data_IF_756409259622
#
_entry.id   IF_756409259622
#
_cell.length_a   1.000
_cell.length_b   1.000
_cell.length_c   1.000
_cell.angle_alpha   90.00
_cell.angle_beta   90.00
_cell.angle_gamma   90.00
#
_symmetry.space_group_name_H-M   'P 1'
#
loop_
_entity.id
_entity.type
_entity.pdbx_description
1 polymer ?
#
# COMPACT_ATOMS: atom_id res chain seq x y z
N UNK A 1 -15.44 24.56 10.78
CA UNK A 1 -16.09 23.72 9.51
C UNK A 1 -15.62 22.56 9.53
N UNK A 2 -13.86 22.01 9.69
CA UNK A 2 -13.72 20.42 9.57
C UNK A 2 -15.04 19.60 10.08
N UNK A 3 -14.59 19.31 11.82
CA UNK A 3 -15.30 18.92 12.54
C UNK A 3 -17.11 18.04 11.98
N UNK A 4 -17.46 19.51 11.36
CA UNK A 4 -18.71 19.32 10.80
C UNK A 4 -18.85 18.65 9.32
N UNK A 5 -18.00 19.06 8.60
CA UNK A 5 -17.84 18.72 6.92
C UNK A 5 -18.14 17.46 6.60
N UNK A 6 -18.15 16.28 7.44
CA UNK A 6 -18.82 14.78 7.04
C UNK A 6 -20.14 14.49 7.39
N UNK A 7 -20.87 16.02 8.05
CA UNK A 7 -22.05 15.70 8.61
C UNK A 7 -22.92 16.54 6.92
N UNK A 8 -22.49 17.00 6.14
CA UNK A 8 -22.93 17.75 5.33
C UNK A 8 -23.44 16.77 3.85
N UNK A 9 -24.93 17.40 3.53
CA UNK A 9 -25.60 16.57 3.10
C UNK A 9 -24.71 16.17 1.44
N UNK A 10 -24.20 15.44 0.36
CA UNK A 10 -23.92 15.42 -0.35
C UNK A 10 -24.48 16.29 -1.95
N UNK A 11 -25.67 16.20 -1.45
CA UNK A 11 -26.78 16.90 -2.34
C UNK A 11 -26.47 18.58 -2.40
N UNK A 12 -26.11 18.88 -1.23
CA UNK A 12 -25.86 20.57 -1.00
C UNK A 12 -25.44 21.58 -2.03
N UNK A 13 -25.92 22.42 -2.72
CA UNK A 13 -25.28 22.93 -4.03
C UNK A 13 -25.10 24.49 -3.73
N UNK A 14 -25.71 25.61 -2.64
CA UNK A 14 -25.99 26.67 -2.51
C UNK A 14 -24.44 27.14 -1.52
N UNK A 15 -23.91 26.15 -0.56
CA UNK A 15 -22.92 27.01 -0.02
C UNK A 15 -21.46 26.25 -0.28
N UNK A 16 -21.42 24.64 -0.46
CA UNK A 16 -19.95 23.74 -0.45
C UNK A 16 -19.55 24.58 -1.53
N UNK A 17 -19.74 24.77 -2.65
CA UNK A 17 -19.13 24.78 -3.86
C UNK A 17 -18.48 26.19 -3.64
N UNK A 18 -18.48 27.24 -3.11
CA UNK A 18 -18.20 28.35 -3.28
C UNK A 18 -17.12 28.20 -2.25
N UNK A 19 -17.13 27.19 -1.27
CA UNK A 19 -16.16 26.76 -0.09
C UNK A 19 -15.48 26.30 -0.54
N UNK A 20 -15.42 25.28 -1.23
CA UNK A 20 -14.27 24.66 -2.18
C UNK A 20 -13.58 24.76 -3.27
N UNK A 21 -14.46 25.77 -3.85
CA UNK A 21 -13.63 27.01 -4.82
C UNK A 21 -12.71 27.88 -3.99
N UNK A 22 -12.80 28.59 -2.74
CA UNK A 22 -12.61 29.71 -1.96
C UNK A 22 -11.23 28.63 -1.52
N UNK A 23 -11.57 27.67 -0.72
CA UNK A 23 -10.02 27.23 -0.31
C UNK A 23 -9.07 26.66 -1.45
N UNK A 24 -9.26 26.30 -2.28
CA UNK A 24 -8.03 26.26 -3.98
C UNK A 24 -7.79 27.63 -3.72
N UNK A 25 -8.44 28.33 -3.93
CA UNK A 25 -7.94 29.86 -4.00
C UNK A 25 -6.89 30.09 -3.17
N UNK A 26 -6.77 29.69 -1.54
CA UNK A 26 -5.58 29.99 -0.93
C UNK A 26 -4.02 30.09 -1.17
N UNK A 27 -3.79 31.10 -1.15
CA UNK A 27 -2.34 31.63 -1.92
C UNK A 27 -1.10 30.70 -1.20
N UNK A 28 -0.12 30.53 -1.89
CA UNK A 28 0.89 29.77 -1.04
C UNK A 28 1.35 30.35 -0.17
N UNK A 29 1.40 31.67 -0.40
CA UNK A 29 1.79 32.96 1.00
C UNK A 29 1.41 32.65 2.44
N UNK A 30 0.28 32.19 2.07
CA UNK A 30 -0.38 31.62 3.41
C UNK A 30 0.03 31.03 4.44
N UNK A 31 -0.18 31.29 5.73
CA UNK A 31 0.79 30.46 6.79
C UNK A 31 0.25 29.41 6.82
N UNK A 32 1.60 28.20 7.11
CA UNK A 32 1.31 26.72 7.18
C UNK A 32 -0.03 25.91 7.55
N UNK A 33 -0.07 26.61 8.74
CA UNK A 33 -1.19 26.01 9.77
C UNK A 33 -2.83 26.33 9.33
N UNK A 34 -3.05 27.32 8.10
CA UNK A 34 -4.14 27.35 7.13
C UNK A 34 -3.57 26.52 6.36
N UNK A 35 -3.04 26.12 5.40
CA UNK A 35 -2.53 25.81 4.54
C UNK A 35 -3.04 24.50 4.73
N UNK A 36 -2.42 23.79 5.95
CA UNK A 36 -2.64 22.53 6.25
C UNK A 36 -4.19 22.13 6.58
N UNK A 37 -4.98 23.09 7.59
CA UNK A 37 -6.41 22.64 7.74
C UNK A 37 -7.24 23.11 6.44
N UNK A 38 -6.68 23.67 5.84
CA UNK A 38 -7.37 23.49 4.40
C UNK A 38 -7.42 22.08 3.54
N UNK A 39 -6.39 21.62 3.52
CA UNK A 39 -5.98 20.19 2.98
C UNK A 39 -6.92 19.53 3.59
N UNK A 40 -6.76 19.50 5.10
CA UNK A 40 -7.60 18.05 5.52
C UNK A 40 -8.94 18.51 5.50
N UNK A 41 -9.57 19.44 5.45
CA UNK A 41 -11.07 19.89 4.99
C UNK A 41 -11.58 19.48 3.60
N UNK A 42 -10.51 19.66 2.19
CA UNK A 42 -10.72 19.25 1.06
C UNK A 42 -11.11 17.44 1.57
N UNK A 43 -10.33 16.73 2.21
CA UNK A 43 -10.33 15.63 2.37
C UNK A 43 -11.57 15.06 2.78
N UNK A 44 -12.39 15.75 3.64
CA UNK A 44 -13.19 15.62 4.69
C UNK A 44 -14.61 15.94 3.57
N UNK A 45 -14.38 16.73 2.19
CA UNK A 45 -15.93 16.61 1.83
C UNK A 45 -15.90 16.06 0.80
N UNK A 46 -15.32 14.67 0.64
CA UNK A 46 -15.02 13.66 -0.25
C UNK A 46 -16.53 13.11 -0.46
N UNK A 47 -17.27 12.89 0.10
CA UNK A 47 -18.97 12.59 -0.18
C UNK A 47 -19.45 13.50 -1.16
N UNK A 48 -19.48 14.71 -0.91
CA UNK A 48 -20.18 15.74 -1.72
C UNK A 48 -18.87 16.12 -2.86
N UNK A 49 -17.74 15.50 -3.21
CA UNK A 49 -16.92 15.75 -4.19
C UNK A 49 -17.31 14.84 -5.21
N UNK A 50 -17.84 13.38 -4.43
CA UNK A 50 -18.19 12.38 -5.43
C UNK A 50 -19.54 12.41 -6.53
N UNK A 51 -20.54 13.56 -5.68
CA UNK A 51 -21.56 13.65 -6.49
C UNK A 51 -21.47 14.52 -7.37
N UNK A 52 -20.19 15.16 -7.46
CA UNK A 52 -20.20 16.55 -8.02
C UNK A 52 -18.47 16.79 -8.47
N UNK A 53 -17.97 15.53 -9.66
CA UNK A 53 -16.52 15.17 -10.08
C UNK A 53 -15.83 15.99 -10.94
N UNK A 54 -17.10 16.47 -11.89
CA UNK A 54 -16.49 17.59 -12.80
C UNK A 54 -15.99 18.89 -12.90
N UNK A 55 -15.87 19.12 -11.89
CA UNK A 55 -15.55 20.51 -11.62
C UNK A 55 -14.53 20.38 -10.62
N UNK A 56 -14.72 19.83 -9.41
CA UNK A 56 -13.89 19.89 -8.14
C UNK A 56 -12.73 18.25 -8.18
N UNK A 57 -12.91 17.68 -8.46
CA UNK A 57 -12.24 16.34 -8.01
C UNK A 57 -10.62 16.27 -8.70
N UNK A 58 -10.51 16.53 -10.05
CA UNK A 58 -9.40 17.42 -10.28
C UNK A 58 -8.23 18.63 -10.27
N UNK A 59 -9.15 20.01 -9.81
CA UNK A 59 -8.17 20.52 -8.92
C UNK A 59 -7.63 20.61 -7.66
N UNK A 60 -8.88 19.87 -6.81
CA UNK A 60 -8.41 19.18 -5.63
C UNK A 60 -7.40 18.30 -5.39
N UNK A 61 -7.46 17.33 -5.93
CA UNK A 61 -6.12 16.35 -6.54
C UNK A 61 -4.69 16.94 -6.50
N UNK A 62 -4.61 17.78 -8.00
CA UNK A 62 -3.90 18.29 -7.87
C UNK A 62 -2.86 19.31 -6.54
N UNK A 63 -3.72 20.28 -6.28
CA UNK A 63 -3.88 20.70 -5.18
C UNK A 63 -3.24 20.03 -3.97
N UNK A 64 -3.61 18.77 -3.76
CA UNK A 64 -2.87 17.56 -2.42
C UNK A 64 -1.65 17.16 -2.86
N UNK A 65 -1.83 16.77 -4.45
CA UNK A 65 -0.25 16.46 -4.80
C UNK A 65 0.89 17.17 -4.51
N UNK A 66 0.33 18.38 -5.04
CA UNK A 66 1.47 19.64 -5.13
C UNK A 66 1.70 19.70 -3.34
N UNK A 67 1.04 19.82 -2.53
CA UNK A 67 1.38 19.51 -1.01
C UNK A 67 1.94 18.73 -0.35
N UNK A 68 2.13 17.44 -1.33
CA UNK A 68 2.88 16.40 -0.13
C UNK A 68 4.41 16.38 -0.57
N UNK A 69 4.59 17.29 -1.25
CA UNK A 69 6.18 17.86 -1.51
C UNK A 69 6.81 18.88 -0.18
N UNK A 70 5.71 19.26 0.56
CA UNK A 70 5.94 20.37 1.02
C UNK A 70 6.07 19.23 2.85
N UNK A 71 7.01 19.42 3.37
CA UNK A 71 7.05 18.58 4.67
C UNK A 71 6.55 18.92 5.95
N UNK A 72 5.71 20.02 5.75
CA UNK A 72 4.76 20.82 6.70
C UNK A 72 3.61 20.22 6.21
N UNK A 73 3.38 19.80 5.27
CA UNK A 73 1.84 19.94 4.84
C UNK A 73 1.56 18.22 4.35
N UNK A 74 2.76 18.04 4.26
CA UNK A 74 2.86 16.06 3.88
C UNK A 74 1.82 15.03 4.51
N UNK A 75 1.84 15.44 5.64
CA UNK A 75 0.66 14.83 6.68
C UNK A 75 -0.87 15.26 6.38
N UNK A 76 -1.42 16.21 6.17
CA UNK A 76 -2.42 16.92 5.79
C UNK A 76 -2.97 16.47 4.33
N UNK A 77 -1.97 16.30 3.31
CA UNK A 77 -2.07 16.37 2.20
C UNK A 77 -2.13 14.56 2.47
N UNK A 78 -1.64 13.70 3.17
CA UNK A 78 -1.73 12.24 2.64
C UNK A 78 -2.89 12.14 3.13
N UNK A 79 -3.52 12.47 4.42
CA UNK A 79 -4.81 12.25 5.09
C UNK A 79 -6.17 12.31 4.10
N UNK A 80 -5.74 13.83 3.01
CA UNK A 80 -6.69 14.19 2.05
C UNK A 80 -6.63 13.18 0.70
N UNK A 81 -5.58 12.77 0.53
CA UNK A 81 -5.53 11.95 -0.81
C UNK A 81 -6.01 10.77 -0.62
N UNK A 82 -5.60 9.66 0.60
CA UNK A 82 -6.31 8.67 1.07
C UNK A 82 -7.79 9.09 0.96
N UNK A 83 -8.21 10.05 1.68
CA UNK A 83 -9.71 9.99 1.74
C UNK A 83 -10.53 10.18 0.46
N UNK A 84 -10.04 11.41 -0.43
CA UNK A 84 -10.29 11.16 -1.60
C UNK A 84 -10.14 10.25 -2.56
N UNK A 85 -8.93 9.47 -3.01
CA UNK A 85 -8.85 8.09 -3.46
C UNK A 85 -9.17 7.21 -2.72
N UNK A 86 -10.64 7.39 -1.53
CA UNK A 86 -11.00 6.22 -1.20
C UNK A 86 -12.66 6.26 -1.44
N UNK A 87 -13.18 7.51 -1.61
CA UNK A 87 -14.23 7.91 -1.56
C UNK A 87 -14.46 8.06 -3.33
N UNK A 88 -13.82 9.57 -4.51
CA UNK A 88 -13.68 9.88 -5.27
C UNK A 88 -13.05 9.06 -6.32
N UNK A 89 -13.05 7.33 -6.03
CA UNK A 89 -11.58 6.90 -7.40
C UNK A 89 -12.00 6.48 -7.94
N UNK A 90 -13.36 6.11 -8.44
CA UNK A 90 -14.07 6.18 -10.08
C UNK A 90 -13.98 7.09 -10.52
N UNK A 91 -13.76 8.16 -9.90
CA UNK A 91 -13.62 9.93 -10.61
C UNK A 91 -11.71 9.94 -10.97
N UNK A 92 -10.98 9.63 -10.01
CA UNK A 92 -9.51 10.13 -9.97
C UNK A 92 -8.73 8.44 -10.75
N UNK A 93 -9.10 7.32 -11.49
CA UNK A 93 -8.55 5.96 -12.36
C UNK A 93 -7.33 6.98 -12.94
N UNK A 94 -8.33 7.80 -13.73
CA UNK A 94 -7.61 8.26 -15.06
C UNK A 94 -6.62 8.92 -14.55
N UNK A 95 -6.26 9.49 -13.41
CA UNK A 95 -4.86 10.20 -12.55
C UNK A 95 -3.95 9.53 -12.48
N UNK A 96 -4.14 7.61 -12.56
CA UNK A 96 -3.20 6.86 -12.14
C UNK A 96 -1.76 7.23 -11.99
N UNK A 97 -1.31 7.52 -13.53
CA UNK A 97 0.23 7.72 -13.86
C UNK A 97 0.79 8.39 -12.72
N UNK A 98 -0.05 9.38 -12.99
CA UNK A 98 0.28 11.07 -12.03
C UNK A 98 0.25 10.37 -10.38
N UNK A 99 -0.21 9.24 -9.54
CA UNK A 99 -0.44 9.07 -8.81
C UNK A 99 0.70 7.96 -8.44
N UNK A 100 1.07 7.09 -9.63
CA UNK A 100 2.04 6.44 -9.57
C UNK A 100 3.29 6.85 -9.48
N UNK A 101 3.78 8.10 -9.89
CA UNK A 101 4.79 9.15 -9.96
C UNK A 101 5.07 9.56 -8.45
N UNK A 102 3.71 9.96 -7.73
CA UNK A 102 3.64 10.47 -6.42
C UNK A 102 4.80 9.49 -5.82
N UNK A 103 4.16 8.07 -5.90
CA UNK A 103 4.38 6.67 -4.94
C UNK A 103 6.16 7.00 -5.35
N UNK A 104 6.62 7.15 -6.36
CA UNK A 104 7.82 6.76 -6.75
C UNK A 104 8.79 8.07 -6.26
N UNK A 105 8.23 9.27 -5.86
CA UNK A 105 9.15 10.27 -5.50
C UNK A 105 8.75 10.20 -4.08
N UNK A 106 8.16 9.35 -3.41
CA UNK A 106 8.36 9.11 -1.71
C UNK A 106 10.01 8.45 -1.44
N UNK A 107 10.39 7.66 -2.19
CA UNK A 107 11.07 7.21 -2.19
C UNK A 107 12.79 7.98 -1.87
N UNK A 108 12.78 9.62 -2.52
CA UNK A 108 13.74 10.35 -1.84
C UNK A 108 12.61 11.35 -1.00
N UNK A 109 11.86 11.37 -0.62
CA UNK A 109 11.12 12.36 0.00
C UNK A 109 11.37 12.03 1.49
N UNK A 110 11.68 13.25 2.41
CA UNK A 110 11.85 12.85 3.79
C UNK A 110 10.35 12.93 4.44
N UNK A 111 9.50 11.92 4.36
CA UNK A 111 8.16 12.09 5.05
C UNK A 111 8.08 10.92 5.89
N UNK A 112 7.40 10.85 7.22
CA UNK A 112 7.00 10.21 8.24
C UNK A 112 6.35 8.74 7.35
N UNK A 113 6.51 7.48 8.13
CA UNK A 113 6.51 6.00 7.13
C UNK A 113 4.87 6.12 6.94
N UNK A 114 4.45 6.22 8.46
CA UNK A 114 2.78 6.52 7.71
C UNK A 114 1.93 7.24 7.00
N UNK A 115 2.84 8.48 6.96
CA UNK A 115 2.26 9.08 5.94
C UNK A 115 2.65 8.40 4.54
N UNK A 116 3.81 7.97 4.25
CA UNK A 116 3.97 7.38 2.86
C UNK A 116 2.95 5.86 2.61
N UNK A 117 2.65 5.36 3.57
CA UNK A 117 2.09 4.02 3.35
C UNK A 117 0.69 4.43 3.68
N UNK A 118 0.49 5.49 3.55
CA UNK A 118 -0.92 6.14 3.54
C UNK A 118 -1.46 6.81 2.11
N UNK A 119 -0.40 7.14 1.14
CA UNK A 119 -0.45 7.23 -0.06
C UNK A 119 -0.31 6.86 -0.85
N UNK A 120 0.82 5.30 -0.56
CA UNK A 120 0.29 4.11 -1.28
C UNK A 120 -0.97 3.42 -0.92
N UNK A 121 -1.46 3.34 -0.01
CA UNK A 121 -2.85 2.83 0.03
C UNK A 121 -3.73 3.09 -0.57
N UNK A 122 -3.96 4.55 -0.52
CA UNK A 122 -4.71 5.35 -1.51
C UNK A 122 -4.64 5.00 -3.22
N UNK A 123 -3.35 5.52 -3.51
CA UNK A 123 -3.32 4.70 -5.03
C UNK A 123 -3.52 3.40 -5.19
N UNK A 124 -3.16 2.52 -3.93
CA UNK A 124 -3.76 1.32 -4.23
C UNK A 124 -5.09 0.97 -4.37
N UNK A 125 -6.07 1.54 -3.75
CA UNK A 125 -7.48 1.76 -3.52
C UNK A 125 -7.80 2.17 -5.28
N UNK A 126 -7.54 2.76 -6.08
CA UNK A 126 -7.45 3.60 -7.18
C UNK A 126 -7.00 2.34 -8.15
N UNK A 127 -6.09 1.76 -8.04
CA UNK A 127 -5.21 0.80 -8.55
C UNK A 127 -6.51 -0.27 -8.86
N UNK A 128 -7.15 -0.44 -7.66
CA UNK A 128 -8.49 -1.62 -8.08
C UNK A 128 -9.82 -1.40 -7.99
N UNK A 129 -9.73 -0.02 -9.14
CA UNK A 129 -10.37 0.39 -10.05
C UNK A 129 -10.04 0.94 -11.64
N UNK A 130 -9.21 0.25 -12.22
CA UNK A 130 -8.49 0.54 -13.19
C UNK A 130 -9.55 -0.73 -14.22
N UNK A 131 -9.51 -0.52 -15.20
CA UNK A 131 -9.85 -1.89 -16.09
C UNK A 131 -8.93 -3.03 -15.93
N UNK A 132 -9.97 -4.35 -15.51
CA UNK A 132 -9.28 -5.26 -15.45
C UNK A 132 -8.10 -5.81 -16.18
N UNK A 133 -8.16 -5.26 -17.51
CA UNK A 133 -7.25 -5.86 -18.16
C UNK A 133 -5.70 -4.96 -18.19
N UNK A 134 -5.75 -3.72 -17.07
CA UNK A 134 -4.68 -3.23 -16.47
C UNK A 134 -4.06 -3.17 -15.14
N UNK A 135 -4.97 -3.92 -14.13
CA UNK A 135 -4.42 -3.65 -12.93
C UNK A 135 -3.36 -4.47 -12.95
N UNK A 136 -3.30 -5.86 -13.77
CA UNK A 136 -2.12 -6.89 -13.32
C UNK A 136 -0.45 -5.62 -13.65
N UNK A 137 -0.57 -5.02 -14.65
CA UNK A 137 0.21 -4.11 -15.05
C UNK A 137 0.26 -3.03 -14.11
N UNK A 138 -0.41 -2.63 -13.76
CA UNK A 138 -0.22 -0.88 -12.74
C UNK A 138 0.23 -2.09 -11.00
N UNK A 139 -0.38 -3.00 -10.98
CA UNK A 139 -0.10 -3.54 -9.51
C UNK A 139 1.59 -3.90 -9.62
N UNK A 140 2.18 -4.69 -10.84
CA UNK A 140 3.68 -4.91 -10.80
C UNK A 140 4.10 -3.66 -10.96
N UNK A 141 3.83 -2.05 -11.43
CA UNK A 141 4.75 -1.40 -11.29
C UNK A 141 4.90 -0.56 -10.13
N UNK A 142 3.71 -0.81 -9.34
CA UNK A 142 3.39 -0.09 -8.18
C UNK A 142 4.40 -1.10 -6.82
N UNK A 143 4.45 -2.46 -7.16
CA UNK A 143 4.86 -3.43 -6.56
C UNK A 143 6.75 -2.67 -6.70
N UNK A 144 7.20 -2.53 -7.88
CA UNK A 144 8.53 -2.12 -8.72
C UNK A 144 9.12 -1.17 -7.94
N UNK A 145 8.49 -0.48 -7.65
CA UNK A 145 8.97 0.74 -6.73
C UNK A 145 9.84 0.42 -5.48
N UNK A 146 8.76 -0.92 -4.49
CA UNK A 146 9.42 -0.92 -3.27
C UNK A 146 10.19 -2.34 -3.93
N UNK A 147 10.04 -2.84 -4.33
CA UNK A 147 11.09 -4.35 -4.41
C UNK A 147 11.67 -3.71 -4.75
N UNK A 148 12.49 -2.81 -5.57
CA UNK A 148 13.97 -2.34 -6.30
C UNK A 148 14.57 -1.90 -5.41
N UNK A 149 14.08 -1.18 -4.22
CA UNK A 149 14.76 -0.91 -2.95
C UNK A 149 15.02 -1.42 -1.69
N UNK A 150 13.86 -2.48 -1.34
CA UNK A 150 14.55 -3.61 -0.65
C UNK A 150 15.55 -4.48 -0.90
N UNK A 151 15.23 -4.48 -2.85
CA UNK A 151 16.51 -5.49 -3.26
C UNK A 151 17.60 -4.81 -3.20
N UNK A 152 17.93 -3.52 -3.22
CA UNK A 152 19.35 -2.23 -3.22
C UNK A 152 19.46 -2.94 -1.40
N UNK A 153 18.66 -2.81 -0.66
CA UNK A 153 19.08 -2.64 1.23
C UNK A 153 19.31 -4.06 0.91
N UNK A 154 18.98 -5.48 0.46
CA UNK A 154 19.25 -6.66 0.93
C UNK A 154 20.67 -6.61 0.16
N UNK A 155 21.18 -6.17 -0.71
CA UNK A 155 22.27 -6.33 -1.57
C UNK A 155 23.89 -5.34 -0.90
N UNK A 156 23.48 -4.58 0.11
CA UNK A 156 24.64 -3.82 1.13
C UNK A 156 25.13 -5.16 1.64
N UNK A 157 26.48 -5.31 1.29
CA UNK A 157 27.35 -6.62 1.84
C UNK A 157 27.82 -6.46 3.57
N UNK A 158 28.10 -5.12 3.90
CA UNK A 158 27.99 -5.02 5.57
C UNK A 158 26.83 -4.28 6.12
N UNK A 159 25.90 -4.90 5.77
CA UNK A 159 24.67 -4.43 6.60
C UNK A 159 24.43 -5.46 6.84
N UNK A 160 24.49 -5.86 8.70
CA UNK A 160 24.05 -6.60 9.11
C UNK A 160 23.83 -6.53 10.77
N UNK A 161 23.72 -5.36 10.69
CA UNK A 161 22.89 -4.44 12.12
C UNK A 161 21.82 -3.42 11.15
N UNK A 162 20.52 -4.19 10.94
CA UNK A 162 19.50 -2.89 11.24
C UNK A 162 19.31 -1.65 12.05
N UNK A 163 19.53 -0.55 11.47
CA UNK A 163 19.70 1.09 12.20
C UNK A 163 18.03 1.07 12.27
N UNK A 164 17.32 1.08 13.14
CA UNK A 164 15.41 1.63 12.86
C UNK A 164 15.96 3.16 12.10
N UNK A 165 14.58 3.26 11.57
CA UNK A 165 14.81 4.85 11.13
C UNK A 165 15.48 5.27 9.84
N UNK A 166 16.03 4.77 9.66
CA UNK A 166 17.35 4.78 8.37
C UNK A 166 16.49 4.81 7.09
N UNK A 167 17.36 5.54 6.08
CA UNK A 167 16.80 4.79 4.54
C UNK A 167 17.53 3.59 4.43
N UNK A 168 18.15 2.81 5.03
CA UNK A 168 18.47 1.36 5.01
C UNK A 168 18.16 0.52 6.10
N UNK A 169 16.73 0.78 6.58
CA UNK A 169 15.82 0.00 7.30
C UNK A 169 14.40 -0.49 6.46
N UNK A 170 14.28 -1.48 6.57
CA UNK A 170 13.48 -2.46 5.37
C UNK A 170 11.89 -2.54 5.63
N UNK A 171 11.97 -1.89 7.03
CA UNK A 171 10.52 -2.42 7.77
C UNK A 171 9.60 -1.23 6.80
N UNK A 172 9.60 -0.25 6.17
CA UNK A 172 9.07 1.06 5.94
C UNK A 172 8.37 0.59 4.53
N UNK A 173 9.45 -0.31 3.80
CA UNK A 173 9.17 -0.87 2.31
C UNK A 173 8.23 -1.82 2.49
N UNK A 174 8.61 -2.68 3.43
CA UNK A 174 7.69 -4.18 3.85
C UNK A 174 6.16 -3.59 4.01
N UNK A 175 6.13 -2.43 4.72
CA UNK A 175 5.14 -2.05 5.29
C UNK A 175 4.22 -1.40 4.27
N UNK A 176 5.08 -0.49 3.42
CA UNK A 176 4.37 -0.38 2.05
C UNK A 176 3.84 -1.43 1.17
N UNK A 177 4.54 -2.39 0.84
CA UNK A 177 3.79 -3.18 0.28
C UNK A 177 2.70 -4.32 0.90
N UNK A 178 2.79 -4.56 1.78
CA UNK A 178 1.90 -5.11 2.93
C UNK A 178 0.18 -4.00 2.82
N UNK A 179 0.33 -2.84 2.46
CA UNK A 179 -0.14 -2.08 2.77
C UNK A 179 -1.09 -2.27 1.40
N UNK A 180 -0.17 -2.31 0.21
CA UNK A 180 -0.86 -2.79 -1.48
C UNK A 180 -1.19 -4.14 -1.19
N UNK A 181 -0.87 -5.00 -0.88
CA UNK A 181 -1.76 -6.49 -0.86
C UNK A 181 -3.09 -6.49 0.22
N UNK A 182 -3.00 -5.88 1.31
CA UNK A 182 -4.25 -5.90 2.13
C UNK A 182 -5.03 -5.05 1.90
N UNK A 183 -4.78 -3.67 0.82
CA UNK A 183 -5.50 -2.99 0.13
C UNK A 183 -6.60 -2.89 -1.30
N UNK A 184 -6.04 -3.70 -1.86
CA UNK A 184 -6.45 -4.21 -3.14
C UNK A 184 -7.16 -5.27 -3.47
N UNK A 185 -8.18 -4.59 -3.84
CA UNK A 185 -9.23 -5.31 -4.15
C UNK A 185 -9.80 -5.73 -5.88
N UNK A 186 -9.84 -7.21 -5.98
CA UNK A 186 -9.92 -7.86 -7.15
C UNK A 186 -11.19 -8.48 -7.69
N UNK A 187 -12.18 -8.03 -8.79
CA UNK A 187 -13.42 -9.15 -8.86
C UNK A 187 -12.85 -10.35 -9.97
N UNK A 188 -11.59 -10.97 -9.55
CA UNK A 188 -11.59 -12.32 -10.36
C UNK A 188 -12.54 -13.29 -10.38
N UNK A 189 -12.99 -13.73 -11.35
CA UNK A 189 -13.98 -15.13 -11.43
C UNK A 189 -13.21 -15.95 -10.63
N UNK A 190 -13.68 -16.91 -10.26
CA UNK A 190 -12.85 -18.32 -9.80
C UNK A 190 -12.24 -18.96 -10.63
N UNK A 191 -12.28 -18.91 -12.57
CA UNK A 191 -12.06 -19.80 -13.13
C UNK A 191 -10.89 -18.68 -14.02
N UNK A 192 -10.38 -17.51 -13.78
CA UNK A 192 -9.34 -17.27 -14.06
C UNK A 192 -7.84 -16.86 -13.33
N UNK A 193 -7.22 -16.69 -13.98
CA UNK A 193 -5.86 -16.16 -13.44
C UNK A 193 -6.11 -14.99 -12.53
N UNK A 194 -5.80 -14.76 -11.15
CA UNK A 194 -5.87 -13.86 -10.55
C UNK A 194 -4.82 -12.83 -11.17
N UNK A 195 -4.76 -11.52 -11.23
CA UNK A 195 -4.58 -10.16 -11.74
C UNK A 195 -3.52 -9.92 -11.38
N UNK A 196 -3.45 -10.62 -9.22
CA UNK A 196 -2.28 -10.17 -8.79
C UNK A 196 -1.08 -11.51 -8.68
N UNK A 197 -1.30 -12.37 -9.15
CA UNK A 197 -0.23 -13.97 -9.32
C UNK A 197 0.72 -13.75 -9.59
N UNK A 198 0.94 -12.86 -10.81
CA UNK A 198 1.79 -12.21 -11.47
C UNK A 198 3.15 -11.63 -10.14
N UNK A 199 2.04 -10.49 -9.89
CA UNK A 199 2.72 -9.43 -9.24
C UNK A 199 3.37 -9.75 -7.91
N UNK A 200 2.99 -11.11 -7.31
CA UNK A 200 2.81 -11.54 -5.68
C UNK A 200 4.29 -12.59 -5.93
N UNK A 201 4.18 -13.17 -7.26
CA UNK A 201 5.02 -14.09 -7.46
C UNK A 201 6.89 -13.46 -8.22
N UNK A 202 6.15 -12.36 -8.50
CA UNK A 202 7.58 -10.94 -8.74
C UNK A 202 8.44 -10.71 -7.69
N UNK A 203 7.21 -10.43 -6.66
CA UNK A 203 7.76 -9.64 -4.96
C UNK A 203 8.12 -11.10 -4.35
N UNK A 204 8.17 -12.21 -4.48
CA UNK A 204 8.21 -13.09 -3.96
C UNK A 204 10.21 -13.25 -3.79
N UNK A 205 10.79 -13.05 -4.63
CA UNK A 205 12.19 -13.25 -3.99
C UNK A 205 12.97 -12.60 -3.48
N UNK A 206 12.87 -10.87 -3.65
CA UNK A 206 12.58 -10.12 -2.93
C UNK A 206 12.52 -10.15 -0.75
N UNK A 207 11.20 -10.92 -1.03
CA UNK A 207 10.71 -11.17 0.25
C UNK A 207 12.08 -12.53 1.07
N UNK A 208 12.20 -12.81 0.29
CA UNK A 208 12.72 -14.44 0.82
C UNK A 208 14.33 -14.09 0.80
N UNK A 209 14.78 -13.07 -0.07
CA UNK A 209 16.22 -12.69 0.26
C UNK A 209 16.23 -11.81 1.56
N UNK A 210 14.79 -11.15 2.13
CA UNK A 210 14.75 -9.97 3.24
C UNK A 210 15.11 -10.99 4.45
N UNK A 211 14.03 -12.05 4.29
CA UNK A 211 13.89 -12.89 5.51
C UNK A 211 15.40 -14.03 5.33
N UNK A 212 16.09 -14.18 4.34
CA UNK A 212 17.64 -14.64 5.01
C UNK A 212 18.24 -13.42 5.59
N UNK A 213 18.72 -12.66 4.68
CA UNK A 213 19.71 -11.32 5.35
C UNK A 213 19.28 -10.88 6.38
N UNK A 214 18.25 -10.73 7.05
CA UNK A 214 17.43 -10.34 8.01
C UNK A 214 17.40 -10.97 9.32
N UNK A 215 17.68 -11.80 8.88
CA UNK A 215 16.39 -13.90 10.16
C UNK A 215 17.22 -13.28 11.34
N UNK A 216 17.94 -12.48 12.32
CA UNK A 216 17.96 -12.36 13.24
C UNK A 216 17.46 -10.98 14.05
N UNK A 217 16.05 -10.29 12.88
CA UNK A 217 16.25 -8.89 13.07
C UNK A 217 14.21 -9.52 13.42
N UNK A 218 13.97 -9.57 14.56
CA UNK A 218 12.51 -10.05 14.82
C UNK A 218 11.51 -9.18 14.54
N UNK A 219 11.94 -7.29 14.11
CA UNK A 219 11.22 -6.56 13.65
C UNK A 219 10.70 -6.67 12.12
N UNK A 220 11.81 -7.02 11.61
CA UNK A 220 11.89 -7.39 10.36
C UNK A 220 11.42 -8.48 9.63
N UNK A 221 11.69 -9.83 10.38
CA UNK A 221 10.62 -10.55 10.46
C UNK A 221 9.28 -10.65 10.61
N UNK A 222 8.83 -10.13 11.36
CA UNK A 222 7.67 -9.71 11.91
C UNK A 222 6.34 -8.87 10.96
N UNK A 223 7.76 -8.06 10.46
CA UNK A 223 7.21 -6.83 8.89
C UNK A 223 6.88 -7.79 7.44
N UNK A 224 8.06 -8.60 7.36
CA UNK A 224 7.84 -9.87 6.01
C UNK A 224 7.14 -10.50 5.98
N UNK A 225 7.09 -11.19 7.16
CA UNK A 225 5.43 -12.25 7.74
C UNK A 225 4.28 -11.55 7.56
N UNK A 226 3.72 -10.34 7.97
CA UNK A 226 3.11 -9.60 7.86
C UNK A 226 2.86 -9.26 6.24
N UNK A 227 3.42 -8.93 6.16
CA UNK A 227 3.03 -8.64 4.14
C UNK A 227 3.16 -10.02 3.48
N UNK A 228 3.76 -11.28 3.24
CA UNK A 228 3.63 -12.14 3.25
C UNK A 228 1.94 -12.74 3.28
N UNK A 229 1.47 -12.50 4.68
CA UNK A 229 0.26 -12.70 5.34
C UNK A 229 -0.86 -12.32 3.86
N UNK A 230 -0.26 -10.80 3.79
CA UNK A 230 -1.16 -10.13 2.87
C UNK A 230 -1.57 -10.74 1.35
N UNK A 231 -0.18 -10.85 1.23
CA UNK A 231 -0.03 -11.50 -0.13
C UNK A 231 -0.88 -12.46 -0.90
N UNK A 232 -0.41 -13.84 0.16
CA UNK A 232 -1.24 -14.97 0.24
C UNK A 232 -2.47 -14.81 0.20
N UNK A 233 -3.02 -14.55 1.34
CA UNK A 233 -5.13 -13.89 1.56
C UNK A 233 -5.08 -13.07 0.18
N UNK A 234 -4.81 -12.28 -0.72
CA UNK A 234 -5.10 -11.68 -1.52
C UNK A 234 -5.31 -12.84 -2.88
N UNK A 235 -4.30 -13.74 -2.99
CA UNK A 235 -4.30 -14.73 -4.09
C UNK A 235 -4.80 -16.05 -3.80
N UNK A 236 -5.17 -16.21 -2.29
CA UNK A 236 -5.59 -17.53 -1.95
C UNK A 236 -5.01 -18.68 -2.84
N UNK A 237 -6.17 -19.88 -3.14
CA UNK A 237 -5.06 -21.39 -3.25
C UNK A 237 -4.30 -20.98 -4.46
N UNK A 238 -4.69 -19.57 -5.58
CA UNK A 238 -3.18 -19.53 -6.48
C UNK A 238 -1.92 -18.83 -6.00
N UNK A 239 -1.93 -18.62 -4.75
CA UNK A 239 -0.54 -18.96 -4.18
C UNK A 239 0.46 -20.33 -4.63
N UNK A 240 -0.44 -21.49 -4.43
CA UNK A 240 0.36 -23.02 -4.14
C UNK A 240 1.76 -22.97 -5.34
N UNK A 241 1.94 -22.23 -6.31
CA UNK A 241 3.70 -22.18 -6.79
C UNK A 241 4.55 -21.82 -5.74
N UNK A 242 4.25 -20.39 -4.60
CA UNK A 242 4.94 -20.48 -3.54
C UNK A 242 5.15 -21.13 -2.42
N UNK A 243 4.18 -22.50 -1.76
CA UNK A 243 3.83 -22.79 -0.94
C UNK A 243 5.52 -23.64 -0.19
N UNK A 244 6.08 -24.33 -1.33
CA UNK A 244 7.14 -25.02 -1.31
C UNK A 244 8.63 -24.36 -0.73
N UNK A 245 8.69 -23.41 -1.75
CA UNK A 245 9.70 -22.31 -1.11
C UNK A 245 9.68 -21.63 -0.43
N UNK A 246 8.54 -21.27 0.28
CA UNK A 246 8.17 -20.37 1.42
C UNK A 246 8.24 -21.35 2.80
N UNK A 247 7.50 -22.92 2.93
CA UNK A 247 7.44 -23.16 4.13
C UNK A 247 8.67 -24.29 3.73
N UNK A 248 9.75 -24.66 2.94
CA UNK A 248 11.03 -24.55 3.29
C UNK A 248 11.78 -24.10 4.29
N UNK A 249 11.83 -22.30 3.80
CA UNK A 249 12.57 -21.18 4.01
C UNK A 249 12.31 -21.21 5.67
N UNK A 250 10.28 -21.27 6.09
CA UNK A 250 9.61 -20.90 7.51
C UNK A 250 10.71 -22.44 8.38
N UNK A 251 10.20 -22.66 7.94
CA UNK A 251 11.14 -24.34 9.06
C UNK A 251 12.38 -23.97 8.90
N UNK A 252 13.12 -23.87 7.87
CA UNK A 252 14.70 -23.74 8.56
C UNK A 252 14.83 -22.18 9.20
N UNK A 253 14.60 -21.28 9.50
CA UNK A 253 14.63 -19.80 9.92
C UNK A 253 14.04 -20.72 10.89
N UNK A 254 12.70 -20.68 11.19
CA UNK A 254 12.42 -21.10 12.96
C UNK A 254 13.25 -22.15 13.68
N UNK A 255 13.74 -23.04 12.79
CA UNK A 255 14.37 -23.83 13.75
C UNK A 255 15.74 -22.75 14.36
N UNK A 256 16.32 -22.05 13.38
CA UNK A 256 17.67 -21.29 14.22
C UNK A 256 17.25 -20.38 14.82
N UNK A 257 15.90 -19.52 14.49
CA UNK A 257 16.08 -18.27 15.42
C UNK A 257 14.43 -18.29 16.05
N UNK A 258 13.61 -19.21 15.83
CA UNK A 258 12.16 -19.48 16.49
C UNK A 258 11.43 -17.94 16.90
N UNK A 259 11.53 -17.51 15.78
CA UNK A 259 10.54 -15.99 15.28
C UNK A 259 9.12 -16.79 15.57
N UNK A 260 8.77 -16.16 16.55
CA UNK A 260 6.67 -16.92 16.16
C UNK A 260 5.67 -16.51 15.41
N UNK A 261 6.62 -15.16 14.45
CA UNK A 261 5.45 -14.85 13.40
C UNK A 261 5.57 -15.85 12.20
N UNK A 262 6.46 -16.81 12.09
CA UNK A 262 6.56 -18.05 11.24
C UNK A 262 5.21 -18.91 11.89
N UNK A 263 4.95 -19.30 12.83
CA UNK A 263 4.07 -20.23 13.33
C UNK A 263 2.46 -19.32 12.83
N UNK A 264 2.47 -18.24 13.22
CA UNK A 264 1.58 -17.08 12.72
C UNK A 264 1.09 -17.24 11.26
N UNK A 265 2.49 -17.19 10.17
CA UNK A 265 2.26 -17.58 8.58
C UNK A 265 1.91 -18.46 8.64
N UNK A 266 2.45 -19.92 9.49
CA UNK A 266 1.75 -21.39 9.12
C UNK A 266 0.50 -21.85 9.33
N UNK A 267 -0.45 -20.65 10.10
CA UNK A 267 -1.79 -20.85 10.53
C UNK A 267 -2.89 -20.18 9.32
N UNK A 268 -1.89 -18.94 8.75
CA UNK A 268 -2.70 -18.70 7.35
C UNK A 268 -2.84 -19.34 6.36
N UNK A 269 -1.07 -20.38 5.97
CA UNK A 269 -0.92 -21.14 4.88
C UNK A 269 -2.19 -22.88 5.35
N UNK A 270 -1.99 -22.76 6.39
CA UNK A 270 -3.86 -23.91 6.72
C UNK A 270 -4.65 -23.70 6.36
N UNK A 271 -5.17 -22.04 7.47
CA UNK A 271 -6.43 -21.59 6.90
C UNK A 271 -6.39 -21.73 5.24
N UNK A 272 -5.54 -21.51 4.61
CA UNK A 272 -6.12 -21.13 3.11
C UNK A 272 -6.15 -22.50 2.72
N UNK A 273 -4.70 -23.60 2.74
CA UNK A 273 -5.02 -24.73 2.09
C UNK A 273 -4.86 -26.05 2.54
N UNK A 274 -5.86 -26.10 3.92
CA UNK A 274 -5.78 -27.03 5.06
C UNK A 274 -7.36 -27.81 3.99
N UNK A 275 -8.18 -27.17 3.39
CA UNK A 275 -8.80 -28.08 2.73
C UNK A 275 -8.56 -28.78 1.25
N UNK A 276 -7.03 -28.74 0.89
CA UNK A 276 -7.14 -29.29 -0.70
C UNK A 276 -6.38 -30.19 -0.32
N UNK A 277 -7.01 -31.24 -0.99
CA UNK A 277 -6.21 -32.90 -0.95
C UNK A 277 -5.22 -32.90 -1.46
N UNK A 278 -4.23 -32.24 -2.57
CA UNK A 278 -2.80 -31.92 -2.79
C UNK A 278 -1.99 -31.04 -2.50
N UNK A 279 -2.76 -30.42 -1.03
CA UNK A 279 -1.76 -29.37 -0.60
C UNK A 279 -1.60 -30.25 1.05
N UNK A 280 -2.47 -31.20 1.17
CA UNK A 280 -1.95 -32.26 2.89
C UNK A 280 -1.39 -33.38 2.41
N UNK A 281 -0.69 -33.41 1.84
CA UNK A 281 0.65 -34.42 1.75
C UNK A 281 2.13 -34.07 1.91
N UNK A 282 1.88 -33.49 3.58
CA UNK A 282 2.96 -33.65 4.20
C UNK A 282 4.05 -34.68 4.69
N UNK A 283 3.85 -35.76 4.15
CA UNK A 283 4.83 -36.84 4.30
C UNK A 283 5.78 -37.82 4.27
N UNK A 284 6.26 -37.40 3.28
CA UNK A 284 6.86 -37.65 2.33
C UNK A 284 8.39 -36.76 2.14
N UNK A 285 8.44 -36.37 3.98
CA UNK A 285 10.07 -36.39 3.48
C UNK A 285 11.16 -37.69 4.22
N UNK A 286 11.98 -38.22 3.41
CA UNK A 286 12.20 -39.69 3.27
C UNK A 286 13.41 -39.61 4.85
N UNK A 287 13.14 -41.07 5.56
CA UNK A 287 14.03 -40.93 6.14
C UNK A 287 15.96 -41.33 5.91
#
# INVERSE_FOLDING_TARGET
>A
MQAVAKNILPDENEVVQSVVESLLQVPESAHAAVRFTTLLLLGELGEWMDKHPAVVVKPVLHCVLRSINDPSLAVAASNSLEAITSICRDHVKSHFDILLQVVSALVTLPIPTETAVRVVKGVTKVCSRLPDHQIADALHQLCKIHVDELTRICQVENQSKVVAKTSSDPVDWLDRLASIFRNLSVNAKKSEQHPCQLAITFTWPCLSMTLDKFQTDRRVMERCCRCLRFALRLIGHQSAPLLQPLVTQMVRLYNAHHHSCFLYLASILVDEYGSENDCIGGSHLDA
#
